data_IF_162781997888
#
_entry.id   IF_162781997888
#
_cell.length_a   1.000
_cell.length_b   1.000
_cell.length_c   1.000
_cell.angle_alpha   90.00
_cell.angle_beta   90.00
_cell.angle_gamma   90.00
#
_symmetry.space_group_name_H-M   'P 1'
#
loop_
_entity.id
_entity.type
_entity.pdbx_description
1 polymer ?
#
# COMPACT_ATOMS: atom_id res chain seq x y z
N UNK A 1 -1.21 -12.08 -53.42
CA UNK A 1 -0.44 -12.58 -53.87
C UNK A 1 0.73 -12.72 -53.37
N UNK A 2 1.00 -13.94 -52.80
CA UNK A 2 2.16 -13.58 -52.22
C UNK A 2 3.76 -13.49 -53.07
N UNK A 3 4.42 -12.53 -52.64
CA UNK A 3 5.73 -12.17 -54.09
C UNK A 3 6.30 -13.84 -54.03
N UNK A 4 6.67 -14.00 -54.91
CA UNK A 4 7.89 -15.03 -54.94
C UNK A 4 8.86 -15.35 -53.91
N UNK A 5 9.58 -14.03 -53.77
CA UNK A 5 10.45 -13.65 -52.69
C UNK A 5 9.46 -14.89 -51.11
N UNK A 6 8.49 -14.46 -51.05
CA UNK A 6 7.50 -15.01 -49.91
C UNK A 6 7.85 -16.21 -49.75
N UNK A 7 7.58 -17.26 -50.79
CA UNK A 7 7.16 -18.32 -51.25
C UNK A 7 8.57 -19.27 -50.94
N UNK A 8 9.55 -18.28 -51.57
CA UNK A 8 10.76 -18.72 -51.88
C UNK A 8 11.74 -18.49 -50.02
N UNK A 9 11.31 -17.64 -49.17
CA UNK A 9 11.36 -17.67 -47.98
C UNK A 9 10.90 -18.74 -47.06
N UNK A 10 9.48 -18.85 -46.85
CA UNK A 10 8.58 -20.19 -46.28
C UNK A 10 9.44 -21.36 -46.75
N UNK A 11 9.35 -21.65 -47.96
CA UNK A 11 10.05 -23.16 -47.99
C UNK A 11 11.28 -23.05 -47.32
N UNK A 12 12.37 -22.14 -47.82
CA UNK A 12 13.96 -21.95 -46.93
C UNK A 12 13.84 -22.03 -45.52
N UNK A 13 12.77 -21.44 -44.73
CA UNK A 13 12.34 -21.28 -43.57
C UNK A 13 11.94 -22.42 -42.86
N UNK A 14 10.90 -23.34 -43.63
CA UNK A 14 10.37 -24.98 -43.52
C UNK A 14 11.48 -25.57 -43.78
N UNK A 15 12.37 -25.21 -44.61
CA UNK A 15 13.43 -26.65 -43.80
C UNK A 15 14.29 -26.58 -42.67
N UNK A 16 14.42 -25.44 -41.77
CA UNK A 16 14.97 -25.63 -40.40
C UNK A 16 14.13 -25.41 -39.51
N UNK A 17 12.52 -24.64 -39.41
CA UNK A 17 11.81 -24.30 -38.73
C UNK A 17 10.12 -24.85 -38.97
N UNK A 18 9.68 -25.47 -37.80
CA UNK A 18 8.00 -25.80 -37.57
C UNK A 18 7.33 -25.22 -37.14
N UNK A 19 6.65 -24.49 -37.59
CA UNK A 19 6.25 -22.67 -36.91
C UNK A 19 4.31 -23.58 -36.94
N UNK A 20 3.84 -22.99 -36.04
CA UNK A 20 2.62 -23.15 -35.88
C UNK A 20 2.02 -21.86 -35.30
N UNK A 21 1.68 -21.06 -36.44
CA UNK A 21 0.96 -19.55 -36.08
C UNK A 21 -0.50 -19.74 -35.44
N UNK A 22 -1.21 -20.84 -35.40
CA UNK A 22 -2.18 -20.84 -34.14
C UNK A 22 -1.79 -20.51 -32.70
N UNK A 23 -0.92 -21.90 -32.51
CA UNK A 23 -0.31 -22.23 -31.42
C UNK A 23 0.68 -21.15 -30.72
N UNK A 24 1.02 -20.56 -32.06
CA UNK A 24 2.64 -19.93 -31.37
C UNK A 24 3.71 -20.42 -30.78
N UNK A 25 3.57 -21.34 -31.40
CA UNK A 25 4.98 -22.74 -31.25
C UNK A 25 6.05 -23.10 -32.06
N UNK A 26 6.87 -23.14 -31.93
CA UNK A 26 7.98 -23.16 -33.13
C UNK A 26 9.07 -24.33 -32.19
N UNK A 27 9.02 -24.91 -33.67
CA UNK A 27 10.14 -26.67 -33.00
C UNK A 27 11.30 -26.49 -34.65
N UNK A 28 12.52 -26.92 -33.98
CA UNK A 28 13.29 -27.35 -35.01
C UNK A 28 13.56 -28.50 -35.69
N UNK A 29 13.69 -28.74 -36.96
CA UNK A 29 14.04 -29.96 -37.63
C UNK A 29 15.61 -30.21 -37.43
N UNK A 30 15.96 -31.08 -37.90
CA UNK A 30 17.16 -31.91 -37.25
C UNK A 30 18.26 -31.05 -38.40
N UNK A 31 17.71 -30.64 -39.20
CA UNK A 31 18.45 -29.82 -40.00
C UNK A 31 19.09 -28.32 -39.36
N UNK A 32 17.65 -27.79 -39.17
CA UNK A 32 17.85 -26.58 -38.26
C UNK A 32 18.61 -27.01 -36.78
N UNK A 33 18.46 -27.48 -36.46
CA UNK A 33 19.37 -27.96 -35.07
C UNK A 33 20.68 -28.03 -35.43
N UNK A 34 21.48 -28.69 -36.26
CA UNK A 34 22.55 -28.60 -36.91
C UNK A 34 23.09 -27.34 -36.72
N UNK A 35 22.36 -26.69 -37.74
CA UNK A 35 22.86 -25.25 -37.90
C UNK A 35 22.91 -24.32 -36.56
N UNK A 36 22.28 -24.09 -35.88
CA UNK A 36 21.99 -23.75 -34.39
C UNK A 36 23.28 -24.31 -33.91
N UNK A 37 23.18 -25.28 -33.85
CA UNK A 37 24.59 -26.13 -33.10
C UNK A 37 26.00 -25.53 -33.78
N UNK A 38 26.26 -25.58 -34.72
CA UNK A 38 27.56 -24.90 -35.92
C UNK A 38 27.67 -23.84 -34.95
N UNK A 39 26.99 -22.78 -35.16
CA UNK A 39 27.11 -21.67 -35.13
C UNK A 39 27.29 -21.33 -33.53
N UNK A 40 26.47 -22.04 -32.44
CA UNK A 40 27.06 -22.11 -31.47
C UNK A 40 28.57 -22.07 -30.79
N UNK A 41 29.52 -23.23 -31.52
CA UNK A 41 30.37 -23.95 -31.40
C UNK A 41 31.26 -22.86 -32.49
N UNK A 42 31.19 -21.80 -33.17
CA UNK A 42 31.46 -20.76 -34.02
C UNK A 42 31.78 -19.70 -33.42
N UNK A 43 30.92 -19.08 -32.26
CA UNK A 43 30.90 -18.28 -31.53
C UNK A 43 31.44 -18.91 -30.07
N UNK A 44 31.73 -20.20 -30.27
CA UNK A 44 32.52 -20.52 -29.13
C UNK A 44 31.97 -20.84 -27.72
N UNK A 45 30.72 -20.63 -27.56
CA UNK A 45 30.33 -21.30 -26.55
C UNK A 45 30.49 -22.95 -25.88
N UNK A 46 31.05 -21.77 -24.86
CA UNK A 46 31.16 -23.58 -23.58
C UNK A 46 29.33 -24.26 -23.12
N UNK A 47 30.10 -25.78 -23.43
CA UNK A 47 29.42 -26.77 -23.26
C UNK A 47 29.21 -27.57 -22.12
N UNK A 48 28.85 -27.30 -20.85
CA UNK A 48 29.76 -27.81 -19.65
C UNK A 48 29.96 -29.16 -19.56
N UNK A 49 29.10 -30.09 -20.12
CA UNK A 49 29.30 -31.91 -20.51
C UNK A 49 30.28 -32.25 -20.90
N UNK A 50 30.42 -31.34 -22.38
CA UNK A 50 31.81 -31.49 -23.44
C UNK A 50 33.41 -31.32 -22.61
N UNK A 51 32.94 -30.33 -22.11
CA UNK A 51 34.23 -29.62 -21.61
C UNK A 51 34.33 -30.28 -20.42
N UNK A 52 33.66 -31.12 -19.25
CA UNK A 52 34.44 -31.97 -18.09
C UNK A 52 34.89 -32.96 -18.78
N UNK A 53 34.10 -33.68 -19.66
CA UNK A 53 34.92 -34.59 -20.21
C UNK A 53 35.64 -34.81 -21.35
N UNK A 54 36.39 -33.38 -21.78
CA UNK A 54 37.58 -33.49 -22.53
C UNK A 54 37.46 -33.32 -23.66
N UNK A 55 36.04 -33.97 -24.04
CA UNK A 55 35.91 -33.91 -25.82
C UNK A 55 35.05 -33.00 -26.62
N UNK A 56 34.83 -33.09 -27.93
CA UNK A 56 34.71 -32.22 -28.86
C UNK A 56 32.84 -32.23 -27.98
N UNK A 57 32.25 -30.73 -28.42
CA UNK A 57 31.02 -30.96 -28.40
C UNK A 57 30.14 -31.37 -29.24
N UNK A 58 28.91 -31.88 -29.10
CA UNK A 58 27.86 -32.89 -29.63
C UNK A 58 26.57 -32.24 -29.73
N UNK A 59 25.92 -32.25 -30.77
CA UNK A 59 24.81 -32.05 -30.61
C UNK A 59 23.35 -31.92 -29.38
N UNK A 60 23.70 -33.10 -28.56
CA UNK A 60 23.09 -33.63 -27.81
C UNK A 60 23.19 -33.03 -26.28
N UNK A 61 25.02 -31.98 -26.51
CA UNK A 61 25.53 -31.06 -25.23
C UNK A 61 24.51 -29.28 -25.12
N UNK A 62 23.48 -28.93 -26.37
CA UNK A 62 22.75 -27.89 -26.27
C UNK A 62 21.52 -28.10 -25.07
N UNK A 63 21.10 -29.69 -25.32
CA UNK A 63 20.57 -30.11 -24.20
C UNK A 63 20.43 -30.12 -22.31
N UNK A 64 21.95 -29.98 -22.12
CA UNK A 64 22.28 -29.75 -21.07
C UNK A 64 21.43 -28.91 -19.91
N UNK A 65 21.22 -29.69 -18.72
CA UNK A 65 20.71 -29.32 -17.44
C UNK A 65 21.10 -28.05 -16.52
N UNK A 66 22.53 -27.96 -16.83
CA UNK A 66 23.32 -26.85 -16.41
C UNK A 66 22.87 -25.51 -17.09
N UNK A 67 22.69 -24.95 -18.32
CA UNK A 67 22.50 -24.35 -19.32
C UNK A 67 21.92 -24.76 -20.59
N UNK A 68 20.45 -24.41 -20.77
CA UNK A 68 19.79 -25.20 -21.59
C UNK A 68 19.62 -24.36 -23.03
N UNK A 69 21.03 -24.67 -23.64
CA UNK A 69 21.41 -23.69 -25.01
C UNK A 69 20.43 -23.51 -26.16
N UNK A 70 20.03 -25.13 -26.19
CA UNK A 70 18.92 -25.25 -27.32
C UNK A 70 17.62 -24.87 -26.92
N UNK A 71 16.91 -24.55 -25.63
CA UNK A 71 15.60 -24.50 -25.18
C UNK A 71 15.84 -22.86 -25.40
N UNK A 72 17.01 -22.00 -25.12
CA UNK A 72 17.36 -20.86 -24.77
C UNK A 72 17.01 -20.03 -26.51
N UNK A 73 17.82 -20.94 -27.37
CA UNK A 73 17.60 -20.45 -29.03
C UNK A 73 16.25 -20.84 -29.53
N UNK A 74 15.48 -21.71 -28.94
CA UNK A 74 13.84 -21.89 -29.43
C UNK A 74 13.41 -20.74 -29.01
N UNK A 75 13.63 -20.59 -27.71
CA UNK A 75 13.06 -19.27 -27.16
C UNK A 75 12.93 -17.58 -27.76
N UNK A 76 14.20 -17.53 -28.13
CA UNK A 76 15.00 -16.32 -28.82
C UNK A 76 14.28 -16.57 -30.02
N UNK A 77 14.54 -17.35 -31.38
CA UNK A 77 13.49 -17.37 -32.23
C UNK A 77 12.20 -17.67 -31.90
N UNK A 78 11.41 -17.69 -31.39
CA UNK A 78 10.13 -17.98 -30.87
C UNK A 78 10.12 -16.26 -30.43
N UNK A 79 10.99 -15.20 -29.79
CA UNK A 79 10.52 -14.10 -29.55
C UNK A 79 10.94 -13.21 -31.30
N UNK A 80 11.83 -13.59 -31.59
CA UNK A 80 12.07 -13.26 -32.90
C UNK A 80 11.02 -13.60 -33.75
N UNK A 81 10.00 -14.01 -33.64
CA UNK A 81 8.99 -14.62 -34.67
C UNK A 81 8.22 -14.28 -34.66
N UNK A 82 7.61 -14.09 -33.67
CA UNK A 82 6.07 -14.23 -32.91
C UNK A 82 5.91 -12.49 -32.36
N UNK A 83 6.91 -12.20 -31.57
CA UNK A 83 6.83 -10.68 -31.23
C UNK A 83 7.45 -9.12 -31.63
N UNK A 84 6.55 -9.04 -32.54
CA UNK A 84 6.98 -7.47 -32.82
C UNK A 84 6.76 -6.06 -32.23
N UNK A 85 8.14 -5.67 -32.48
CA UNK A 85 8.21 -4.22 -31.58
C UNK A 85 6.83 -3.16 -32.40
N UNK A 86 6.34 -2.47 -31.48
CA UNK A 86 4.85 -1.65 -31.83
C UNK A 86 3.97 -2.67 -31.87
N UNK A 87 3.78 -3.49 -32.34
CA UNK A 87 2.38 -4.51 -32.03
C UNK A 87 2.47 -5.18 -30.74
N UNK A 88 3.21 -6.07 -30.27
CA UNK A 88 2.97 -6.93 -29.04
C UNK A 88 3.84 -6.44 -27.95
N UNK A 89 5.03 -5.61 -28.15
CA UNK A 89 5.75 -4.53 -27.10
C UNK A 89 6.30 -3.23 -27.50
N UNK A 90 6.62 -2.28 -26.60
CA UNK A 90 6.57 -1.21 -27.22
C UNK A 90 8.85 -1.03 -26.16
N UNK A 91 9.19 -0.56 -26.22
CA UNK A 91 10.92 -0.24 -25.88
C UNK A 91 10.81 1.05 -25.35
N UNK A 92 10.36 0.91 -23.79
CA UNK A 92 10.79 2.70 -23.46
C UNK A 92 11.44 2.54 -22.42
N UNK A 93 12.44 3.94 -22.01
CA UNK A 93 13.39 3.76 -21.00
C UNK A 93 13.75 3.08 -20.85
N UNK A 94 14.85 2.17 -22.29
CA UNK A 94 15.44 1.03 -21.93
C UNK A 94 14.62 0.25 -21.52
N UNK A 95 13.32 -0.40 -21.41
CA UNK A 95 12.84 -1.01 -20.40
C UNK A 95 11.72 -1.72 -21.77
N UNK A 96 11.31 -2.94 -21.73
CA UNK A 96 10.10 -3.55 -22.60
C UNK A 96 9.07 -3.81 -22.09
N UNK A 97 8.13 -3.18 -22.57
CA UNK A 97 6.64 -2.65 -22.07
C UNK A 97 5.69 -3.48 -23.37
N UNK A 98 4.67 -4.18 -22.46
CA UNK A 98 4.10 -4.95 -23.19
C UNK A 98 2.52 -4.61 -23.33
N UNK A 99 2.26 -4.44 -24.84
CA UNK A 99 0.77 -3.83 -25.08
C UNK A 99 -0.04 -4.96 -25.34
N UNK A 100 -1.54 -4.29 -24.89
CA UNK A 100 -2.50 -5.70 -25.16
C UNK A 100 -2.60 -5.49 -26.30
N UNK A 101 -2.96 -6.54 -26.99
CA UNK A 101 -3.37 -6.64 -27.86
C UNK A 101 -4.77 -6.22 -28.46
N UNK A 102 -5.92 -6.50 -27.91
CA UNK A 102 -7.06 -5.76 -28.14
C UNK A 102 -7.66 -4.76 -27.97
N UNK A 103 -6.86 -3.92 -26.69
CA UNK A 103 -6.92 -2.47 -26.28
C UNK A 103 -6.00 -1.11 -26.62
N UNK A 104 -4.56 -1.80 -27.07
CA UNK A 104 -3.24 -0.97 -27.39
C UNK A 104 -3.20 -0.14 -26.25
N UNK A 105 -3.67 -0.71 -24.74
CA UNK A 105 -2.96 -0.21 -23.66
C UNK A 105 -1.88 -0.67 -23.41
N UNK A 106 -0.82 -0.06 -22.60
CA UNK A 106 0.34 -0.49 -21.81
C UNK A 106 0.26 -1.65 -20.79
N UNK A 107 1.01 -2.24 -20.43
CA UNK A 107 0.88 -3.03 -19.31
C UNK A 107 2.74 -2.82 -18.60
N UNK A 108 2.73 -2.07 -17.82
CA UNK A 108 4.18 -1.76 -17.21
C UNK A 108 4.75 -2.74 -16.39
N UNK A 109 3.64 -3.39 -15.58
CA UNK A 109 4.34 -4.35 -14.34
C UNK A 109 4.40 -5.53 -15.40
N UNK A 110 3.85 -6.04 -16.01
CA UNK A 110 3.52 -6.87 -16.66
C UNK A 110 4.99 -8.07 -17.79
N UNK A 111 5.24 -9.06 -17.33
CA UNK A 111 6.39 -9.81 -18.02
C UNK A 111 5.91 -10.56 -18.55
N UNK A 112 6.59 -11.10 -20.00
CA UNK A 112 6.35 -12.16 -20.46
C UNK A 112 7.03 -13.55 -19.70
N UNK A 113 6.33 -15.00 -19.50
CA UNK A 113 6.91 -16.05 -19.09
C UNK A 113 7.91 -16.70 -19.33
N UNK A 114 8.97 -18.03 -19.00
CA UNK A 114 9.28 -18.72 -19.81
C UNK A 114 10.92 -18.48 -20.41
N UNK A 115 11.17 -16.98 -20.19
CA UNK A 115 12.76 -16.27 -20.84
C UNK A 115 11.99 -15.58 -21.74
N UNK A 116 10.49 -15.58 -22.41
CA UNK A 116 10.56 -14.98 -23.83
C UNK A 116 10.85 -13.63 -23.65
N UNK A 117 10.16 -13.00 -22.19
CA UNK A 117 10.98 -11.56 -22.09
C UNK A 117 12.51 -11.02 -22.31
N UNK A 118 13.07 -11.70 -21.50
CA UNK A 118 14.50 -12.00 -21.92
C UNK A 118 15.35 -11.78 -23.41
N UNK A 119 14.10 -13.15 -24.02
CA UNK A 119 14.83 -12.84 -24.89
C UNK A 119 14.21 -12.02 -26.19
N UNK A 120 13.37 -10.74 -25.96
CA UNK A 120 12.80 -10.00 -26.62
C UNK A 120 13.92 -8.87 -25.57
N UNK A 121 14.22 -8.89 -24.22
CA UNK A 121 15.21 -7.86 -24.27
C UNK A 121 16.28 -7.73 -24.78
N UNK A 122 16.74 -9.38 -24.74
CA UNK A 122 17.99 -9.25 -25.89
C UNK A 122 17.87 -9.13 -27.33
N UNK A 123 16.72 -9.29 -27.49
CA UNK A 123 16.83 -8.81 -29.12
C UNK A 123 17.01 -7.57 -29.58
N UNK A 124 16.49 -6.33 -28.30
CA UNK A 124 16.17 -5.15 -28.67
C UNK A 124 18.02 -4.18 -27.77
N UNK A 125 18.50 -5.43 -27.69
CA UNK A 125 19.65 -4.57 -27.17
C UNK A 125 20.04 -4.12 -25.64
N UNK A 126 18.08 -4.45 -24.67
CA UNK A 126 18.06 -3.83 -23.45
C UNK A 126 18.61 -4.47 -22.46
N UNK A 127 19.20 -4.19 -21.45
CA UNK A 127 19.59 -4.72 -20.30
C UNK A 127 18.62 -5.83 -20.28
N UNK A 128 19.17 -7.11 -20.01
CA UNK A 128 18.61 -8.78 -19.63
C UNK A 128 18.31 -8.69 -18.07
N UNK A 129 17.10 -8.20 -17.70
CA UNK A 129 16.82 -8.85 -16.08
C UNK A 129 16.41 -10.19 -15.44
N UNK A 130 17.20 -10.36 -14.64
CA UNK A 130 16.88 -11.83 -14.45
C UNK A 130 15.03 -12.40 -14.11
N UNK A 131 15.31 -12.95 -14.79
CA UNK A 131 13.77 -13.49 -14.14
C UNK A 131 13.01 -14.25 -12.99
N UNK A 132 12.09 -13.25 -12.37
CA UNK A 132 11.55 -13.66 -11.19
C UNK A 132 10.75 -15.09 -10.71
N UNK A 133 11.80 -16.28 -10.43
CA UNK A 133 11.35 -17.48 -10.78
C UNK A 133 10.23 -17.71 -9.02
N UNK A 134 8.97 -17.86 -9.06
CA UNK A 134 8.80 -18.06 -7.65
C UNK A 134 9.28 -19.96 -7.41
N UNK A 135 9.68 -19.68 -6.10
CA UNK A 135 10.82 -20.12 -5.58
C UNK A 135 9.75 -21.17 -4.83
N UNK A 136 8.97 -20.78 -3.53
CA UNK A 136 8.19 -21.80 -3.57
C UNK A 136 6.89 -20.78 -3.25
N UNK A 137 5.34 -21.88 -3.13
CA UNK A 137 4.24 -21.30 -3.53
C UNK A 137 3.72 -22.42 -2.15
N UNK A 138 2.04 -21.96 -1.39
CA UNK A 138 1.77 -22.16 -0.72
C UNK A 138 0.35 -21.49 -0.65
N UNK A 139 -1.04 -22.45 -0.46
CA UNK A 139 -2.08 -21.79 -0.43
C UNK A 139 -2.17 -21.29 1.02
N UNK A 140 -3.34 -20.59 1.50
CA UNK A 140 -3.39 -20.74 2.96
C UNK A 140 -4.29 -21.42 3.82
N UNK A 141 -4.75 -22.53 2.91
CA UNK A 141 -6.00 -23.59 3.05
C UNK A 141 -4.56 -24.93 3.66
N UNK A 142 -3.58 -25.02 3.15
CA UNK A 142 -2.62 -25.84 3.20
C UNK A 142 -1.87 -25.63 4.75
N UNK A 143 -1.64 -23.69 3.92
CA UNK A 143 -0.62 -23.39 5.43
C UNK A 143 -1.31 -23.44 6.50
N UNK A 144 -2.19 -23.29 6.80
CA UNK A 144 -3.15 -23.44 8.35
C UNK A 144 -3.44 -24.82 8.55
N UNK A 145 -2.89 -25.59 7.92
CA UNK A 145 -3.51 -27.22 7.42
C UNK A 145 -2.20 -27.80 8.66
N UNK A 146 -0.90 -27.36 8.56
CA UNK A 146 0.01 -27.52 8.90
C UNK A 146 0.05 -27.14 10.42
N UNK A 147 -0.89 -26.59 10.84
CA UNK A 147 -0.85 -26.31 12.69
C UNK A 147 -1.34 -27.74 13.21
N UNK A 148 -0.55 -27.63 14.51
CA UNK A 148 -1.34 -29.33 14.99
C UNK A 148 -2.43 -28.82 15.56
N UNK A 149 -2.46 -26.74 15.94
CA UNK A 149 -3.67 -26.33 17.03
C UNK A 149 -3.79 -25.36 16.47
N UNK A 150 -5.30 -25.24 15.60
CA UNK A 150 -6.18 -24.10 14.76
C UNK A 150 -6.90 -23.54 16.06
N UNK A 151 -7.15 -22.27 16.11
CA UNK A 151 -8.77 -21.79 16.37
C UNK A 151 -8.28 -20.24 15.57
N UNK A 152 -9.77 -19.46 15.59
CA UNK A 152 -9.82 -18.43 15.29
C UNK A 152 -10.85 -17.97 15.96
N UNK A 153 -10.97 -16.25 15.46
CA UNK A 153 -12.40 -15.19 16.37
C UNK A 153 -12.99 -13.85 15.30
N UNK A 154 -14.21 -14.58 15.08
CA UNK A 154 -14.94 -13.48 14.11
C UNK A 154 -16.03 -12.86 14.63
N UNK A 155 -16.79 -11.88 13.80
CA UNK A 155 -18.24 -11.95 14.42
C UNK A 155 -18.82 -12.50 13.07
N UNK A 156 -18.75 -12.46 12.32
CA UNK A 156 -19.18 -13.31 11.23
C UNK A 156 -19.28 -14.65 10.60
N UNK A 157 -18.62 -15.60 11.21
CA UNK A 157 -18.69 -16.97 11.20
C UNK A 157 -19.19 -18.15 10.42
N UNK A 158 -20.70 -17.36 11.40
CA UNK A 158 -22.05 -18.55 11.58
C UNK A 158 -22.41 -18.69 10.09
N UNK A 159 -22.19 -18.32 9.32
CA UNK A 159 -22.80 -17.75 7.55
C UNK A 159 -21.71 -18.77 6.87
N UNK A 160 -20.70 -19.09 7.05
CA UNK A 160 -19.23 -20.12 6.49
C UNK A 160 -19.16 -21.41 7.45
N UNK A 161 -19.85 -21.65 8.45
CA UNK A 161 -19.38 -22.56 9.52
C UNK A 161 -19.26 -23.90 8.59
N UNK A 162 -19.84 -24.38 7.88
CA UNK A 162 -19.94 -25.44 7.21
C UNK A 162 -18.25 -25.63 5.83
N UNK A 163 -17.65 -24.71 5.69
CA UNK A 163 -16.98 -24.13 4.96
C UNK A 163 -15.65 -24.36 5.89
N UNK A 164 -15.52 -24.12 6.77
CA UNK A 164 -15.02 -24.07 7.86
C UNK A 164 -14.99 -25.28 8.54
N UNK A 165 -15.84 -26.00 8.69
CA UNK A 165 -16.01 -27.02 8.74
C UNK A 165 -14.96 -28.71 7.96
N UNK A 166 -15.34 -28.22 6.71
CA UNK A 166 -15.11 -29.05 5.35
C UNK A 166 -13.10 -28.80 5.47
N UNK A 167 -12.85 -27.48 5.41
CA UNK A 167 -11.58 -27.22 4.65
C UNK A 167 -10.51 -26.96 5.79
N UNK A 168 -10.89 -27.02 7.12
CA UNK A 168 -10.04 -26.55 8.77
C UNK A 168 -10.62 -28.10 9.58
N UNK A 169 -11.50 -28.09 9.66
CA UNK A 169 -12.23 -29.59 10.48
C UNK A 169 -12.39 -28.34 12.10
N UNK A 170 -12.92 -27.01 11.79
CA UNK A 170 -13.52 -26.02 12.55
C UNK A 170 -14.55 -25.84 13.09
N UNK A 171 -15.36 -25.88 14.51
CA UNK A 171 -16.44 -25.96 14.89
C UNK A 171 -16.19 -24.09 14.92
N UNK A 172 -17.75 -23.65 14.34
CA UNK A 172 -18.01 -22.07 14.33
C UNK A 172 -18.94 -22.78 16.06
N UNK A 173 -18.34 -21.60 17.09
CA UNK A 173 -19.30 -21.63 18.36
C UNK A 173 -19.71 -19.80 18.38
N UNK A 174 -21.09 -19.92 17.88
CA UNK A 174 -21.60 -18.33 18.64
C UNK A 174 -21.66 -17.99 20.07
N UNK A 175 -20.70 -17.06 20.63
CA UNK A 175 -20.75 -16.80 22.00
C UNK A 175 -21.61 -15.32 21.93
N UNK A 176 -22.30 -15.50 23.19
CA UNK A 176 -23.15 -14.69 23.09
C UNK A 176 -22.76 -12.92 23.64
N UNK A 177 -23.44 -12.24 23.10
CA UNK A 177 -23.00 -10.56 23.22
C UNK A 177 -22.81 -10.64 25.13
N UNK A 178 -22.05 -9.44 25.23
CA UNK A 178 -22.09 -8.76 26.88
C UNK A 178 -23.48 -7.91 26.75
N UNK A 179 -24.08 -7.22 25.89
CA UNK A 179 -25.27 -6.43 25.92
C UNK A 179 -26.27 -7.26 24.66
N UNK A 180 -27.21 -6.52 25.18
CA UNK A 180 -28.36 -7.03 23.72
C UNK A 180 -28.17 -5.91 22.71
N UNK A 181 -28.30 -6.14 21.49
CA UNK A 181 -27.76 -5.19 20.57
C UNK A 181 -29.03 -4.58 20.44
N UNK A 182 -29.28 -3.05 20.17
CA UNK A 182 -30.07 -2.33 20.26
C UNK A 182 -30.11 -1.45 18.52
N UNK A 183 -29.13 -2.44 17.66
CA UNK A 183 -29.15 -1.49 16.26
C UNK A 183 -30.06 -1.61 15.79
N UNK A 184 -30.75 -1.27 14.56
CA UNK A 184 -32.00 -0.82 13.68
C UNK A 184 -31.02 -0.93 12.44
N UNK A 185 -31.45 -2.20 11.87
CA UNK A 185 -30.85 -2.61 10.34
C UNK A 185 -32.11 -1.95 9.61
N UNK A 186 -31.91 -0.99 8.72
CA UNK A 186 -32.72 -0.04 7.64
C UNK A 186 -32.85 -1.47 6.13
N UNK A 187 -33.87 -1.64 5.82
CA UNK A 187 -33.77 -2.19 4.92
C UNK A 187 -33.22 -1.80 3.07
N UNK A 188 -32.69 -2.27 2.42
CA UNK A 188 -31.84 -1.77 1.28
C UNK A 188 -32.60 -1.07 0.25
N UNK A 189 -32.20 0.17 -0.02
CA UNK A 189 -32.81 0.86 -0.75
C UNK A 189 -32.07 1.41 -2.12
N UNK A 190 -32.62 0.46 -3.28
CA UNK A 190 -31.72 0.30 -4.60
C UNK A 190 -32.28 1.47 -5.77
N UNK A 191 -31.88 2.08 -6.80
CA UNK A 191 -31.62 3.27 -6.91
C UNK A 191 -31.54 3.03 -8.70
N UNK A 192 -32.19 3.17 -9.97
CA UNK A 192 -31.69 2.90 -11.36
C UNK A 192 -30.47 3.75 -11.53
N UNK A 193 -30.71 5.25 -11.29
CA UNK A 193 -29.47 5.81 -11.56
C UNK A 193 -28.60 6.11 -10.66
N UNK A 194 -27.09 6.15 -10.67
CA UNK A 194 -26.15 6.17 -9.96
C UNK A 194 -26.01 7.98 -9.08
N UNK A 195 -26.76 9.13 -10.27
CA UNK A 195 -26.56 10.19 -9.64
C UNK A 195 -27.83 10.07 -8.72
N UNK A 196 -29.15 10.00 -8.41
CA UNK A 196 -30.26 9.21 -7.41
C UNK A 196 -29.31 9.24 -6.05
N UNK A 197 -29.11 7.70 -6.73
CA UNK A 197 -28.24 7.21 -5.38
C UNK A 197 -27.38 8.43 -4.60
N UNK A 198 -26.33 9.10 -5.25
CA UNK A 198 -25.91 10.28 -4.66
C UNK A 198 -26.52 11.34 -3.83
N UNK A 199 -28.01 11.31 -4.63
CA UNK A 199 -28.53 12.73 -4.03
C UNK A 199 -29.59 12.10 -2.49
N UNK A 200 -29.66 10.78 -2.29
CA UNK A 200 -29.77 10.77 -1.28
C UNK A 200 -28.65 10.15 -0.37
N UNK A 201 -27.54 9.89 -0.73
CA UNK A 201 -26.98 9.92 0.31
C UNK A 201 -26.35 11.41 0.79
N UNK A 202 -26.55 12.34 -0.17
CA UNK A 202 -26.35 13.85 0.35
C UNK A 202 -27.35 14.13 1.39
N UNK A 203 -28.44 14.09 1.58
CA UNK A 203 -30.05 14.10 2.13
C UNK A 203 -29.82 13.41 3.37
N UNK A 204 -29.42 12.27 3.11
CA UNK A 204 -28.93 10.94 4.41
C UNK A 204 -27.82 11.85 5.81
N UNK A 205 -26.47 12.38 4.84
CA UNK A 205 -25.63 13.31 5.62
C UNK A 205 -26.14 14.85 6.32
N UNK A 206 -26.88 15.82 5.62
CA UNK A 206 -27.20 16.80 5.53
C UNK A 206 -28.60 16.48 6.86
N UNK A 207 -29.29 15.51 6.68
CA UNK A 207 -30.42 14.92 8.09
C UNK A 207 -28.79 14.70 9.66
N UNK A 208 -27.99 13.53 9.26
CA UNK A 208 -27.31 13.09 10.28
C UNK A 208 -27.02 14.50 10.87
N UNK A 209 -25.61 15.73 10.18
CA UNK A 209 -25.16 16.42 10.71
C UNK A 209 -26.26 17.79 11.37
N UNK A 210 -27.49 17.79 10.72
CA UNK A 210 -28.61 18.48 11.73
C UNK A 210 -28.90 17.83 12.88
N UNK A 211 -28.86 16.69 13.00
CA UNK A 211 -29.06 15.72 14.35
C UNK A 211 -27.76 15.77 14.86
N UNK A 212 -26.63 16.06 14.53
CA UNK A 212 -25.19 15.86 15.00
C UNK A 212 -24.86 14.08 15.57
N UNK A 213 -25.39 13.49 14.33
CA UNK A 213 -25.08 12.13 14.90
C UNK A 213 -23.98 11.56 13.93
N UNK A 214 -22.98 10.77 14.30
CA UNK A 214 -21.68 10.18 13.50
C UNK A 214 -22.11 9.56 12.55
N UNK A 215 -21.34 9.34 11.53
CA UNK A 215 -21.73 8.84 10.01
C UNK A 215 -20.72 7.81 9.92
N UNK A 216 -20.70 6.90 8.96
CA UNK A 216 -19.37 6.03 8.20
C UNK A 216 -20.58 5.27 6.94
N UNK A 217 -19.87 6.06 6.05
CA UNK A 217 -19.63 6.28 4.71
C UNK A 217 -19.28 4.82 4.44
N UNK A 218 -19.45 4.02 4.01
CA UNK A 218 -18.82 2.16 3.33
C UNK A 218 -18.96 2.46 2.20
N UNK A 219 -17.84 2.45 1.49
CA UNK A 219 -17.40 2.21 -0.49
C UNK A 219 -17.37 0.93 -0.92
N UNK A 220 -16.91 0.43 -2.10
CA UNK A 220 -16.52 -0.13 -2.57
C UNK A 220 -14.53 -0.24 -3.11
N UNK A 221 -14.27 0.85 -3.80
CA UNK A 221 -13.13 1.25 -3.89
C UNK A 221 -12.74 2.88 -3.50
N UNK A 222 -11.35 2.96 -3.84
CA UNK A 222 -10.95 4.42 -3.60
C UNK A 222 -11.55 5.42 -4.19
N UNK A 223 -12.01 4.79 -5.66
CA UNK A 223 -12.49 5.69 -6.79
C UNK A 223 -14.18 6.20 -6.78
N UNK A 224 -14.94 5.51 -5.91
CA UNK A 224 -15.95 5.67 -5.62
C UNK A 224 -15.95 6.25 -4.27
N UNK A 225 -14.99 6.36 -3.46
CA UNK A 225 -14.59 7.12 -2.48
C UNK A 225 -14.42 9.11 -2.00
N UNK A 226 -13.49 8.78 -3.33
CA UNK A 226 -13.76 10.34 -3.74
C UNK A 226 -14.75 10.24 -4.34
N UNK A 227 -15.50 10.03 -5.37
CA UNK A 227 -16.36 10.54 -6.16
C UNK A 227 -17.62 10.91 -4.94
N UNK A 228 -17.68 10.02 -3.76
CA UNK A 228 -18.93 10.39 -3.22
C UNK A 228 -18.27 11.34 -1.84
N UNK A 229 -16.85 11.80 -2.00
CA UNK A 229 -16.68 13.06 -1.43
C UNK A 229 -16.39 14.12 -2.38
N UNK A 230 -16.08 14.27 -3.41
CA UNK A 230 -16.68 15.19 -5.07
C UNK A 230 -18.07 15.57 -4.84
N UNK A 231 -18.83 14.88 -4.85
CA UNK A 231 -20.65 14.93 -4.35
C UNK A 231 -20.94 15.65 -3.20
N UNK A 232 -20.70 15.40 -2.26
CA UNK A 232 -20.81 15.96 -1.34
C UNK A 232 -20.13 17.74 -0.94
N UNK A 233 -19.22 17.85 -1.41
CA UNK A 233 -18.70 19.11 -1.60
C UNK A 233 -19.28 20.20 -2.86
N UNK A 234 -19.83 19.51 -4.06
CA UNK A 234 -20.93 19.66 -5.34
C UNK A 234 -22.10 20.24 -4.71
N UNK A 235 -22.54 19.52 -4.26
CA UNK A 235 -24.09 19.05 -3.88
C UNK A 235 -24.50 20.04 -2.34
N UNK A 236 -23.42 20.11 -1.65
CA UNK A 236 -23.46 21.03 -0.06
C UNK A 236 -23.58 22.13 0.10
N UNK A 237 -22.04 22.67 -0.91
CA UNK A 237 -22.40 24.52 -1.40
C UNK A 237 -21.89 24.89 -0.22
N UNK A 238 -21.81 26.05 -0.08
CA UNK A 238 -20.77 27.22 0.64
C UNK A 238 -21.25 26.86 2.15
N UNK A 239 -22.43 26.68 2.55
CA UNK A 239 -23.45 26.61 3.67
C UNK A 239 -22.78 25.50 4.91
N UNK A 240 -21.91 24.44 4.24
CA UNK A 240 -21.49 23.27 5.10
C UNK A 240 -19.89 23.36 4.99
N UNK A 241 -19.33 24.16 4.38
CA UNK A 241 -17.95 23.97 4.41
C UNK A 241 -17.16 23.56 5.23
N UNK A 242 -17.55 24.48 6.93
CA UNK A 242 -16.76 23.93 7.60
C UNK A 242 -16.93 22.59 8.03
N UNK A 243 -18.30 22.05 8.19
CA UNK A 243 -18.26 21.04 8.48
C UNK A 243 -17.49 19.78 7.00
N UNK A 244 -17.71 20.19 5.80
CA UNK A 244 -17.38 19.45 4.84
C UNK A 244 -15.90 18.75 4.62
N UNK A 245 -14.80 20.33 5.60
CA UNK A 245 -13.57 20.36 5.56
C UNK A 245 -13.20 19.32 6.94
N UNK A 246 -14.14 18.90 7.68
CA UNK A 246 -13.59 17.64 8.58
C UNK A 246 -14.39 16.50 8.35
N UNK A 247 -14.81 15.55 7.31
CA UNK A 247 -15.15 14.86 6.39
C UNK A 247 -13.79 14.06 6.51
N UNK A 248 -13.51 12.70 6.74
CA UNK A 248 -12.41 12.17 6.42
C UNK A 248 -12.71 11.33 5.81
N UNK A 249 -11.49 11.18 4.83
CA UNK A 249 -11.27 10.12 3.97
C UNK A 249 -10.31 8.89 4.21
N UNK A 250 -10.71 7.86 4.10
CA UNK A 250 -9.63 6.41 4.45
C UNK A 250 -9.87 5.48 3.55
N UNK A 251 -8.37 5.47 3.10
CA UNK A 251 -8.47 4.56 1.40
C UNK A 251 -7.51 3.27 1.92
N UNK A 252 -7.50 2.76 2.65
CA UNK A 252 -6.70 1.63 3.58
C UNK A 252 -4.88 1.50 2.75
N UNK A 253 -4.32 2.92 2.58
CA UNK A 253 -3.24 2.65 2.33
C UNK A 253 -2.40 2.07 3.22
N UNK A 254 -1.12 0.83 3.16
CA UNK A 254 -0.80 0.13 4.08
C UNK A 254 -0.02 1.05 5.13
N UNK A 255 0.72 2.12 4.51
CA UNK A 255 1.63 3.49 5.17
C UNK A 255 1.02 4.55 6.06
N UNK A 256 -0.34 4.27 5.75
CA UNK A 256 -1.59 5.25 6.85
C UNK A 256 -2.40 4.03 7.67
N UNK A 257 -2.14 2.77 7.83
CA UNK A 257 -2.62 2.01 8.44
C UNK A 257 -2.99 2.34 10.20
N UNK A 258 -2.19 2.83 10.55
CA UNK A 258 -1.80 3.43 12.30
C UNK A 258 -2.93 4.95 12.16
N UNK A 259 -2.64 5.95 11.52
CA UNK A 259 -2.99 6.97 11.29
C UNK A 259 -4.54 6.93 10.97
N UNK A 260 -4.91 6.01 10.16
CA UNK A 260 -6.36 5.72 10.45
C UNK A 260 -6.96 5.08 11.15
N UNK A 261 -6.13 4.21 11.68
CA UNK A 261 -6.83 3.54 12.94
C UNK A 261 -7.14 4.22 14.07
N UNK A 262 -6.26 5.59 14.13
CA UNK A 262 -6.72 6.87 15.08
C UNK A 262 -7.95 7.50 14.56
N UNK A 263 -8.25 7.69 13.08
CA UNK A 263 -9.19 8.98 12.70
C UNK A 263 -10.22 7.91 13.15
N UNK A 264 -10.65 6.59 13.06
CA UNK A 264 -11.81 5.79 13.05
C UNK A 264 -11.74 5.47 14.98
N UNK A 265 -11.05 5.77 15.76
CA UNK A 265 -11.12 5.40 16.84
C UNK A 265 -12.47 6.63 17.10
N UNK A 266 -11.82 7.61 16.69
CA UNK A 266 -12.32 9.20 16.72
C UNK A 266 -13.77 9.41 16.18
N UNK A 267 -14.00 8.15 15.03
CA UNK A 267 -15.25 8.49 14.29
C UNK A 267 -17.15 9.18 14.91
N UNK A 268 -16.70 8.28 16.04
CA UNK A 268 -17.81 8.23 16.83
C UNK A 268 -18.14 9.63 17.22
N UNK A 269 -17.83 10.83 17.21
CA UNK A 269 -17.66 12.26 17.64
C UNK A 269 -18.95 12.89 17.20
N UNK A 270 -19.91 13.46 18.01
CA UNK A 270 -20.72 14.16 17.62
C UNK A 270 -21.15 14.97 16.19
N UNK A 271 -21.44 13.96 15.07
CA UNK A 271 -21.11 15.10 13.85
C UNK A 271 -20.45 15.03 12.62
N UNK A 272 -19.43 13.85 13.48
CA UNK A 272 -18.36 13.43 12.77
C UNK A 272 -19.17 12.68 11.34
N UNK A 273 -18.05 12.57 10.02
CA UNK A 273 -18.38 12.15 9.15
C UNK A 273 -17.31 11.41 8.59
N UNK A 274 -17.43 10.12 8.49
CA UNK A 274 -16.16 9.76 7.63
C UNK A 274 -16.64 8.76 6.71
N UNK A 275 -16.07 8.40 5.44
CA UNK A 275 -16.07 7.91 4.28
C UNK A 275 -14.54 7.04 4.41
N UNK A 276 -15.09 5.53 4.42
CA UNK A 276 -14.38 4.23 4.42
C UNK A 276 -14.51 3.81 3.12
N UNK A 277 -13.61 3.11 2.63
CA UNK A 277 -13.18 2.17 1.91
C UNK A 277 -13.59 0.30 2.63
N UNK A 278 -14.29 -0.41 1.94
CA UNK A 278 -14.10 -1.80 2.83
C UNK A 278 -13.46 -2.33 3.66
N UNK A 279 -12.20 -2.10 3.76
CA UNK A 279 -10.99 -2.76 4.30
C UNK A 279 -10.08 -1.76 5.40
N UNK A 280 -10.79 -0.50 5.03
CA UNK A 280 -10.21 1.09 5.66
C UNK A 280 -10.74 0.49 7.42
N UNK A 281 -9.99 0.46 8.32
CA UNK A 281 -10.41 0.73 9.50
C UNK A 281 -10.32 -0.87 10.24
N UNK A 282 -10.16 -1.78 9.64
CA UNK A 282 -10.75 -2.77 10.03
C UNK A 282 -10.20 -3.27 11.63
N UNK A 283 -10.44 -3.87 12.56
CA UNK A 283 -10.04 -4.36 14.15
C UNK A 283 -9.61 -2.91 14.91
N UNK A 284 -10.34 -1.90 14.22
CA UNK A 284 -10.46 -1.10 15.07
C UNK A 284 -12.02 -0.34 15.70
N UNK A 285 -12.59 0.01 17.42
CA UNK A 285 -13.50 -0.18 17.67
C UNK A 285 -13.89 1.45 17.20
N UNK A 286 -15.30 1.79 16.83
CA UNK A 286 -16.28 3.08 16.58
C UNK A 286 -16.50 3.28 17.98
N UNK A 287 -15.81 4.12 18.92
CA UNK A 287 -16.42 4.22 20.30
C UNK A 287 -17.29 5.53 19.86
N UNK A 288 -18.50 5.79 20.74
CA UNK A 288 -19.41 6.81 20.32
C UNK A 288 -19.04 7.55 21.29
N UNK A 289 -18.84 9.02 20.70
CA UNK A 289 -18.60 9.89 21.69
C UNK A 289 -16.72 10.24 21.56
N UNK A 290 -15.76 9.57 21.00
CA UNK A 290 -14.52 9.40 20.83
C UNK A 290 -14.10 8.62 21.56
N UNK A 291 -12.97 8.16 21.68
CA UNK A 291 -11.89 7.69 22.64
C UNK A 291 -11.19 8.09 23.34
N UNK A 292 -11.42 8.45 24.79
CA UNK A 292 -11.28 9.22 25.81
C UNK A 292 -10.13 9.35 26.42
N UNK A 293 -8.81 7.86 26.21
CA UNK A 293 -7.56 7.83 26.10
C UNK A 293 -6.89 8.23 24.70
N UNK A 294 -7.09 8.20 23.56
CA UNK A 294 -6.17 8.80 22.67
C UNK A 294 -6.34 9.97 22.50
N UNK A 295 -7.70 10.44 22.73
CA UNK A 295 -7.56 12.10 22.86
C UNK A 295 -7.27 12.39 23.81
N UNK A 296 -6.58 11.70 25.32
CA UNK A 296 -5.49 13.00 26.22
C UNK A 296 -4.28 12.49 25.94
N UNK A 297 -3.91 11.22 24.94
CA UNK A 297 -2.88 11.30 24.36
C UNK A 297 -2.03 12.25 23.57
N UNK A 298 -3.56 12.13 22.63
CA UNK A 298 -2.89 13.05 21.77
C UNK A 298 -3.39 14.61 22.28
N UNK A 299 -4.20 15.26 23.09
CA UNK A 299 -3.85 16.26 23.93
C UNK A 299 -2.67 16.83 24.60
N UNK A 300 -2.43 15.54 25.13
CA UNK A 300 -1.01 16.12 25.78
C UNK A 300 0.27 16.06 24.71
N UNK A 301 0.57 15.58 23.68
CA UNK A 301 0.96 15.47 22.98
C UNK A 301 1.19 16.99 22.05
N UNK A 302 0.57 17.09 22.09
CA UNK A 302 -0.29 18.52 21.62
C UNK A 302 0.39 19.40 22.19
N UNK A 303 0.13 19.48 23.96
CA UNK A 303 0.73 20.40 25.06
C UNK A 303 1.88 20.33 25.01
N UNK A 304 2.34 19.32 24.96
CA UNK A 304 3.72 19.14 25.08
C UNK A 304 5.16 19.72 23.83
N UNK A 305 4.33 19.22 22.53
CA UNK A 305 4.75 19.95 21.41
C UNK A 305 4.75 21.72 20.93
N UNK A 306 3.08 22.12 21.64
CA UNK A 306 3.29 23.46 21.51
C UNK A 306 4.77 23.74 22.55
N UNK A 307 4.95 23.47 23.19
CA UNK A 307 5.75 23.77 24.77
C UNK A 307 7.42 23.55 24.44
N UNK A 308 7.42 22.27 23.64
CA UNK A 308 8.88 21.66 22.93
C UNK A 308 9.60 22.84 22.04
N UNK A 309 8.75 22.73 20.77
CA UNK A 309 8.91 23.46 20.14
C UNK A 309 8.92 25.11 20.20
N UNK A 310 9.81 25.35 20.08
CA UNK A 310 10.20 27.33 19.63
C UNK A 310 8.81 27.48 19.18
N UNK A 311 8.28 28.51 19.70
CA UNK A 311 7.00 29.43 18.73
C UNK A 311 7.95 30.05 18.13
N UNK A 312 7.62 29.37 16.55
CA UNK A 312 7.98 30.51 15.38
C UNK A 312 7.23 31.53 15.45
N UNK A 313 8.14 32.90 16.11
CA UNK A 313 7.60 34.34 15.86
C UNK A 313 7.84 34.37 14.58
N UNK A 314 5.97 34.52 14.09
CA UNK A 314 5.86 34.79 12.59
C UNK A 314 6.16 35.98 12.52
N UNK A 315 6.91 36.13 11.17
CA UNK A 315 7.26 37.35 10.97
C UNK A 315 6.44 38.55 11.27
N UNK A 316 6.71 39.87 11.29
CA UNK A 316 6.03 40.62 11.54
C UNK A 316 5.32 40.98 10.24
N UNK A 317 4.33 40.73 9.50
CA UNK A 317 4.45 41.02 8.14
C UNK A 317 4.47 43.08 8.24
N UNK A 318 5.77 43.40 7.59
CA UNK A 318 5.07 44.59 6.52
C UNK A 318 4.20 44.80 5.93
N UNK A 319 3.31 45.65 5.77
CA UNK A 319 2.36 44.98 4.32
C UNK A 319 3.28 45.77 2.86
N UNK A 320 2.53 44.84 2.42
CA UNK A 320 3.22 45.11 1.31
C UNK A 320 3.55 43.85 0.12
N UNK A 321 3.85 42.48 0.86
CA UNK A 321 4.48 41.69 0.09
C UNK A 321 3.93 40.57 0.97
N UNK A 322 3.09 39.46 0.33
CA UNK A 322 2.37 38.59 0.64
C UNK A 322 3.01 37.24 0.18
N UNK A 323 3.66 37.29 -1.06
CA UNK A 323 4.49 35.76 -1.90
C UNK A 323 5.82 35.95 -0.81
N UNK A 324 6.55 36.60 -0.48
CA UNK A 324 7.70 37.05 0.50
C UNK A 324 7.39 36.02 2.06
N UNK A 325 6.60 35.80 2.46
CA UNK A 325 6.00 35.29 3.34
C UNK A 325 5.70 33.98 3.38
N UNK A 326 5.50 33.45 2.48
CA UNK A 326 5.44 31.85 2.20
C UNK A 326 6.16 31.23 1.72
N UNK A 327 7.44 31.52 1.31
CA UNK A 327 8.43 31.67 0.79
C UNK A 327 9.38 31.34 2.42
N UNK A 328 9.07 32.39 2.74
CA UNK A 328 10.01 32.41 4.01
C UNK A 328 9.71 30.92 5.39
N UNK A 329 8.27 30.92 4.93
CA UNK A 329 7.64 29.97 5.98
C UNK A 329 8.38 28.69 5.90
N UNK A 330 8.55 28.53 4.61
CA UNK A 330 8.29 27.24 3.72
C UNK A 330 10.35 26.54 3.86
N UNK A 331 11.30 27.46 4.37
CA UNK A 331 12.43 27.70 4.24
C UNK A 331 12.78 26.97 5.73
N UNK A 332 11.79 27.39 6.95
CA UNK A 332 12.36 27.79 8.50
C UNK A 332 12.04 26.30 9.06
N UNK A 333 11.98 25.15 8.25
CA UNK A 333 12.20 23.80 8.22
C UNK A 333 10.64 23.57 9.93
N UNK A 334 9.97 24.66 10.15
CA UNK A 334 8.62 24.50 10.65
C UNK A 334 8.23 23.02 11.21
N UNK A 335 8.12 22.81 12.29
CA UNK A 335 7.43 21.05 11.92
C UNK A 335 6.40 21.22 12.54
N UNK A 336 5.15 21.50 11.22
CA UNK A 336 3.92 21.98 11.54
C UNK A 336 2.81 20.53 12.40
N UNK A 337 2.69 20.77 13.42
CA UNK A 337 1.93 20.40 14.37
C UNK A 337 0.28 19.89 13.52
N UNK A 338 0.18 18.55 13.13
CA UNK A 338 -0.62 17.87 12.24
C UNK A 338 -1.72 18.75 12.52
N UNK A 339 -3.00 19.19 12.00
CA UNK A 339 -3.91 19.26 11.68
C UNK A 339 -4.86 18.13 11.89
N UNK A 340 -5.07 17.79 13.38
CA UNK A 340 -6.30 16.71 13.27
C UNK A 340 -7.67 17.43 13.36
N UNK A 341 -8.72 16.53 12.89
CA UNK A 341 -10.16 17.10 12.93
C UNK A 341 -10.65 17.01 13.74
N UNK A 342 -11.45 18.05 14.24
CA UNK A 342 -12.05 18.33 15.42
C UNK A 342 -11.33 18.96 16.37
N UNK A 343 -10.85 20.23 16.16
CA UNK A 343 -10.44 21.66 17.42
C UNK A 343 -11.94 21.53 18.38
N UNK A 344 -11.91 20.65 18.98
CA UNK A 344 -12.72 21.12 20.35
C UNK A 344 -12.64 22.17 21.29
N UNK A 345 -11.14 22.46 21.02
CA UNK A 345 -10.85 23.48 21.99
C UNK A 345 -10.28 24.47 21.12
N UNK A 346 -11.00 24.98 20.06
CA UNK A 346 -10.47 26.29 19.26
C UNK A 346 -11.63 27.37 19.68
N UNK A 347 -12.73 26.78 20.05
CA UNK A 347 -13.93 27.64 21.05
C UNK A 347 -13.48 28.29 22.44
N UNK A 348 -11.94 28.05 22.81
CA UNK A 348 -11.50 28.27 23.72
C UNK A 348 -10.76 29.41 23.11
N UNK A 349 -11.24 30.79 23.34
CA UNK A 349 -10.55 32.42 23.63
C UNK A 349 -8.74 32.11 24.58
N UNK A 350 -7.69 31.85 24.25
CA UNK A 350 -7.13 31.39 24.81
C UNK A 350 -6.42 32.92 25.94
N UNK A 351 -7.05 34.20 25.65
CA UNK A 351 -6.88 35.39 26.40
C UNK A 351 -8.19 35.61 27.05
N UNK A 352 -9.22 34.51 27.53
CA UNK A 352 -9.86 35.06 28.50
C UNK A 352 -10.18 34.04 29.41
N UNK A 353 -9.57 33.85 30.56
CA UNK A 353 -9.72 33.25 31.84
C UNK A 353 -10.46 32.81 32.77
N UNK A 354 -11.83 34.10 32.36
CA UNK A 354 -13.06 33.43 32.54
C UNK A 354 -14.13 32.45 31.76
N UNK A 355 -13.46 32.11 30.31
CA UNK A 355 -14.29 30.61 30.02
C UNK A 355 -14.30 29.76 30.54
N UNK A 356 -13.29 29.13 31.71
CA UNK A 356 -13.08 28.04 32.13
C UNK A 356 -14.17 28.09 33.65
N UNK A 357 -14.98 27.05 33.22
CA UNK A 357 -16.14 26.60 34.36
C UNK A 357 -17.18 27.20 35.07
N UNK A 358 -18.59 27.10 35.05
CA UNK A 358 -18.98 27.72 36.10
C UNK A 358 -19.22 27.36 37.43
N UNK A 359 -19.72 28.43 38.31
CA UNK A 359 -19.17 28.22 39.43
C UNK A 359 -19.80 26.78 40.14
N UNK A 360 -19.57 26.59 40.80
CA UNK A 360 -20.03 25.58 42.02
C UNK A 360 -18.98 25.85 42.96
N UNK A 361 -19.54 26.30 44.33
CA UNK A 361 -19.24 27.01 45.21
C UNK A 361 -18.21 26.37 46.33
N UNK A 362 -17.23 27.31 47.12
CA UNK A 362 -16.30 26.55 48.51
C UNK A 362 -15.95 25.44 48.53
N UNK A 363 -14.25 25.97 48.42
CA UNK A 363 -13.63 25.25 49.36
C UNK A 363 -12.03 25.96 49.03
N UNK A 364 -11.37 26.45 50.76
CA UNK A 364 -10.78 27.26 50.49
C UNK A 364 -9.29 26.52 50.37
N UNK A 365 -8.30 26.96 49.79
CA UNK A 365 -6.72 26.95 50.71
C UNK A 365 -6.27 25.68 50.72
N UNK A 366 -5.52 24.74 49.75
CA UNK A 366 -4.10 24.60 49.55
C UNK A 366 -3.13 24.30 48.09
N UNK A 367 -1.55 24.66 48.26
CA UNK A 367 -1.13 24.79 47.39
C UNK A 367 -0.39 23.14 47.16
N UNK A 368 -0.18 22.61 45.29
CA UNK A 368 0.28 21.31 45.20
C UNK A 368 0.86 20.57 46.03
N UNK A 369 0.52 19.28 46.31
CA UNK A 369 1.74 18.33 46.95
C UNK A 369 3.02 18.01 46.52
N UNK A 370 4.17 18.05 47.21
CA UNK A 370 5.17 18.17 47.10
C UNK A 370 5.70 16.57 46.57
N UNK A 371 4.77 15.66 46.37
CA UNK A 371 5.55 14.44 45.68
C UNK A 371 5.28 14.30 44.26
N UNK A 372 4.29 15.37 44.17
CA UNK A 372 4.18 15.33 42.23
C UNK A 372 6.07 15.97 42.07
N UNK A 373 6.22 16.83 42.69
CA UNK A 373 7.55 16.98 41.95
C UNK A 373 8.76 16.13 42.10
N UNK A 374 8.60 15.18 43.16
CA UNK A 374 9.88 14.04 42.97
C UNK A 374 9.47 12.95 42.35
N UNK A 375 8.13 12.70 41.38
CA UNK A 375 8.19 11.89 40.33
C UNK A 375 8.58 12.82 39.09
N UNK A 376 8.19 13.67 39.45
CA UNK A 376 8.75 14.37 37.72
C UNK A 376 10.32 14.59 37.71
N UNK A 377 10.93 14.65 39.25
CA UNK A 377 12.64 14.49 39.13
C UNK A 377 13.15 13.08 39.01
N UNK A 378 12.64 12.36 39.37
CA UNK A 378 12.88 11.16 39.13
C UNK A 378 13.13 10.27 37.18
N UNK A 379 11.73 11.06 37.12
CA UNK A 379 11.24 10.49 35.19
C UNK A 379 12.20 11.80 34.46
N UNK A 380 12.77 12.61 34.97
CA UNK A 380 13.56 13.10 34.01
C UNK A 380 15.09 12.78 34.52
N UNK A 381 15.83 12.22 35.44
CA UNK A 381 16.52 11.68 35.95
C UNK A 381 17.00 10.19 34.83
N UNK A 382 15.81 9.36 34.94
CA UNK A 382 16.04 8.04 34.18
C UNK A 382 16.11 8.71 32.66
N UNK A 383 15.33 9.58 32.07
CA UNK A 383 15.54 10.00 30.57
C UNK A 383 17.41 10.45 30.49
N UNK A 384 17.76 10.92 31.39
CA UNK A 384 19.18 11.68 31.37
C UNK A 384 20.17 10.59 31.17
N UNK A 385 20.18 9.38 31.85
CA UNK A 385 21.06 8.19 32.33
C UNK A 385 21.11 7.32 30.87
N UNK A 386 20.17 7.52 30.29
CA UNK A 386 19.82 6.91 29.17
C UNK A 386 20.26 7.53 28.30
N UNK A 387 21.21 8.41 27.82
CA UNK A 387 21.59 9.77 26.77
C UNK A 387 22.78 9.87 26.61
N UNK A 388 23.52 9.15 28.48
CA UNK A 388 25.06 9.21 28.30
C UNK A 388 25.22 7.68 27.88
N UNK A 389 24.79 6.70 27.43
CA UNK A 389 25.37 5.47 26.99
C UNK A 389 25.91 5.30 25.47
N UNK A 390 26.19 6.69 24.29
CA UNK A 390 26.19 7.20 23.54
C UNK A 390 27.26 8.09 23.32
N UNK A 391 27.77 8.52 24.52
CA UNK A 391 29.20 9.16 24.77
C UNK A 391 30.48 8.57 25.32
N UNK A 392 30.60 7.08 25.89
CA UNK A 392 31.42 6.51 26.69
C UNK A 392 32.59 5.23 25.59
N UNK A 393 31.72 5.21 24.56
CA UNK A 393 33.35 4.52 23.46
C UNK A 393 34.34 5.37 22.53
N UNK A 394 34.32 6.50 22.93
CA UNK A 394 35.35 7.30 22.24
C UNK A 394 36.90 7.56 23.02
N UNK A 395 36.61 7.13 24.61
CA UNK A 395 37.90 7.72 25.27
C UNK A 395 38.23 6.95 26.37
N UNK A 396 38.27 5.16 26.48
CA UNK A 396 39.04 4.45 27.49
C UNK A 396 39.99 4.11 27.40
N UNK A 397 40.85 5.50 27.30
CA UNK A 397 42.45 4.85 27.20
C UNK A 397 42.32 4.43 29.06
N UNK A 398 43.17 3.63 29.00
CA UNK A 398 43.71 3.16 30.45
C UNK A 398 45.34 2.65 30.22
N UNK A 399 46.12 3.43 30.45
CA UNK A 399 47.49 3.19 30.91
C UNK A 399 47.94 2.44 32.49
N UNK A 400 48.51 1.57 32.42
CA UNK A 400 49.28 1.14 33.45
C UNK A 400 50.01 -0.20 33.68
N UNK A 401 51.27 0.20 33.34
CA UNK A 401 52.55 -0.67 33.57
C UNK A 401 52.40 -1.08 35.09
N UNK A 402 53.27 -2.42 34.81
CA UNK A 402 54.26 -2.66 35.56
C UNK A 402 53.80 -3.85 36.01
N UNK A 403 54.51 -5.41 35.41
CA UNK A 403 55.77 -5.71 36.00
C UNK A 403 55.80 -7.21 34.62
#
# INVERSE_FOLDING_TARGET
>A
METIASQVEARVKGRYLVLDLKTRQLSLTQEGMLVIFSLMVDEGVQFQAAAAEGRPPALMDMWEDTVPWGQMAITALKAYQFFKAGAQYIVRDGQVVIVDESTGRVKPISRYQAGIHQAIEAKEAVEVKPEARATASITFQVFFGFYKKLAGMTGTAQAAAAEFFESYKLKVVAIPTNRPPRRVDLPLKVYFDPQDKHYEIVRIVKGCWQARRPLLIGTTSVNESETVLQVLYDLLGDGWSDQLSKVQLLNAKPENVRTEAQIIAQAGLPGSVTIATNMAGRGTDIILGGNPEGLSQLALLRLVYRRLLPRATAPRARPGHEEDAVAAAAAAGALAVPHLPLDVFDAYDADDPSSILPRTAAAAGAGLPRDLHMALLGALLLAHTQGQGAAADARAGNPRAQR
#
